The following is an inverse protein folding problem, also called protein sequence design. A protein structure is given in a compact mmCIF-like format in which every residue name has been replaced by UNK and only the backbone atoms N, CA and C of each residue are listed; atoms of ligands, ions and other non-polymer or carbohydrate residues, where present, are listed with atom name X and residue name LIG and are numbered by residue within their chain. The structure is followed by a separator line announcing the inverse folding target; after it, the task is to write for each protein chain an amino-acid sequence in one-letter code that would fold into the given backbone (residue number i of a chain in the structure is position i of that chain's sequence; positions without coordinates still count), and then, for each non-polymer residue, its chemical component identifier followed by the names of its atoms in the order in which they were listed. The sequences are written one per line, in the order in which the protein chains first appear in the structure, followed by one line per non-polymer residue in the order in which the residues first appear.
data_IF_000291319771
#
_entry.id   IF_000291319771
#
_cell.length_a   1.000
_cell.length_b   1.000
_cell.length_c   1.000
_cell.angle_alpha   90.00
_cell.angle_beta   90.00
_cell.angle_gamma   90.00
#
_symmetry.space_group_name_H-M   'P 1'
#
loop_
_entity.id
_entity.type
_entity.pdbx_description
1 polymer ?
#
# COMPACT_ATOMS: atom_id res chain seq x y z
N UNK A 1 -8.08 -8.74 8.63
CA UNK A 1 -8.38 -8.29 7.41
C UNK A 1 -8.81 -9.72 7.03
N UNK A 2 -9.43 -10.14 5.87
CA UNK A 2 -10.27 -11.16 5.43
C UNK A 2 -9.07 -12.69 5.66
N UNK A 3 -8.42 -12.50 5.46
CA UNK A 3 -7.20 -13.91 5.47
C UNK A 3 -6.47 -13.65 6.71
N UNK A 4 -6.91 -13.33 7.82
CA UNK A 4 -6.89 -13.61 9.12
C UNK A 4 -5.31 -12.98 9.73
N UNK A 5 -4.73 -12.04 9.33
CA UNK A 5 -4.25 -11.08 9.59
C UNK A 5 -4.65 -9.61 10.34
N UNK A 6 -4.13 -9.20 11.32
CA UNK A 6 -4.12 -8.18 12.01
C UNK A 6 -3.81 -6.97 11.73
N UNK A 7 -5.16 -5.81 11.43
CA UNK A 7 -4.77 -4.48 11.40
C UNK A 7 -4.35 -3.52 12.12
N UNK A 8 -3.79 -2.71 12.06
CA UNK A 8 -3.21 -1.86 12.69
C UNK A 8 -3.56 -0.51 12.49
N UNK A 9 -4.32 0.44 13.57
CA UNK A 9 -3.79 1.66 13.19
C UNK A 9 -3.24 2.69 12.26
N UNK A 10 -1.76 2.02 12.36
CA UNK A 10 -0.40 2.39 12.03
C UNK A 10 -0.32 2.00 10.59
N UNK A 11 -0.99 0.51 10.32
CA UNK A 11 -0.61 0.73 8.88
C UNK A 11 -1.91 1.58 7.94
N UNK A 12 -3.09 1.53 8.36
CA UNK A 12 -4.16 3.03 8.22
C UNK A 12 -3.45 3.98 7.96
N UNK A 13 -2.71 4.65 8.90
CA UNK A 13 -1.73 5.89 9.46
C UNK A 13 -0.48 6.38 7.98
N UNK A 14 -0.28 4.90 7.45
CA UNK A 14 0.72 5.13 6.83
C UNK A 14 0.54 4.99 5.80
N UNK A 15 -0.90 4.30 4.89
CA UNK A 15 -1.52 4.25 3.94
C UNK A 15 -2.40 5.94 3.50
N UNK A 16 -2.44 6.59 4.44
CA UNK A 16 -3.25 7.72 4.71
C UNK A 16 -1.83 9.08 3.81
N UNK A 17 -0.68 8.82 5.11
CA UNK A 17 0.19 9.32 4.60
C UNK A 17 0.71 9.42 3.59
N UNK A 18 0.77 7.98 2.38
CA UNK A 18 1.48 7.74 1.50
C UNK A 18 0.31 8.53 0.04
N UNK A 19 -1.30 8.39 0.91
CA UNK A 19 -1.79 9.04 -0.55
C UNK A 19 -1.88 10.34 -0.08
N UNK A 20 -1.73 11.26 0.81
CA UNK A 20 -0.86 12.79 0.62
C UNK A 20 0.14 12.68 0.08
N UNK A 21 1.22 12.27 0.34
CA UNK A 21 2.67 12.46 -0.39
C UNK A 21 2.15 12.22 -2.13
N UNK A 22 1.54 11.18 -2.24
CA UNK A 22 1.54 11.23 -3.29
C UNK A 22 0.60 11.68 -4.71
N UNK A 23 -0.51 12.87 -3.71
CA UNK A 23 -1.65 13.42 -4.25
C UNK A 23 -0.71 14.66 -4.60
N UNK A 24 0.04 14.74 -3.72
CA UNK A 24 1.11 15.93 -4.18
C UNK A 24 2.49 15.92 -4.96
N UNK A 25 3.10 14.66 -5.03
CA UNK A 25 4.06 14.52 -5.80
C UNK A 25 3.80 14.14 -6.87
N UNK A 26 2.69 13.15 -7.63
CA UNK A 26 1.90 12.92 -8.92
C UNK A 26 0.75 12.66 -9.33
N UNK A 27 0.70 13.85 -9.23
CA UNK A 27 -1.16 14.84 -9.36
C UNK A 27 -1.90 13.46 -10.50
N UNK A 28 -3.14 12.91 -9.84
CA UNK A 28 -4.00 12.07 -10.78
C UNK A 28 -3.62 10.50 -10.61
N UNK A 29 -2.73 10.48 -10.04
CA UNK A 29 -2.26 8.71 -9.72
C UNK A 29 -3.74 8.45 -8.70
N UNK A 30 -3.50 6.71 -8.62
CA UNK A 30 -4.66 6.42 -7.70
C UNK A 30 -3.89 5.62 -6.24
N UNK A 31 -4.23 5.45 -5.42
CA UNK A 31 -3.44 4.37 -4.38
C UNK A 31 -4.85 3.32 -4.11
N UNK A 32 -4.14 2.67 -3.99
CA UNK A 32 -4.64 0.92 -3.30
C UNK A 32 -3.92 0.56 -2.50
N UNK A 33 -4.59 0.90 -1.21
CA UNK A 33 -4.00 0.38 0.38
C UNK A 33 -4.97 -0.74 0.21
N UNK A 34 -3.62 -1.73 1.04
CA UNK A 34 -4.54 -2.91 1.99
C UNK A 34 -5.67 -2.78 3.07
N UNK A 35 -5.55 -2.04 3.79
CA UNK A 35 -6.15 -1.27 4.83
C UNK A 35 -7.17 -0.69 4.50
N UNK A 36 -7.23 0.50 3.53
CA UNK A 36 -8.08 1.51 2.83
C UNK A 36 -8.89 0.74 1.53
N UNK A 37 -8.33 -0.27 1.19
CA UNK A 37 -8.91 -0.19 -0.57
C UNK A 37 -8.53 0.98 -1.33
N UNK A 38 -9.37 0.91 -2.75
CA UNK A 38 -8.86 1.82 -3.63
C UNK A 38 -9.25 0.87 -5.29
N UNK A 39 -9.39 1.42 -5.88
CA UNK A 39 -9.63 1.26 -7.61
C UNK A 39 -8.77 1.19 -8.44
N UNK A 40 -8.40 0.85 -9.24
CA UNK A 40 -7.29 1.20 -10.08
C UNK A 40 -7.73 1.78 -11.11
N UNK A 41 -6.92 2.32 -12.02
CA UNK A 41 -7.16 3.46 -13.04
C UNK A 41 -6.44 3.46 -14.11
N UNK A 42 -7.45 2.88 -15.17
CA UNK A 42 -7.29 2.13 -16.33
C UNK A 42 -7.54 3.37 -17.21
N UNK A 43 -7.82 3.86 -18.21
CA UNK A 43 -5.87 4.08 -18.04
C UNK A 43 -5.34 4.92 -16.99
N UNK A 44 -4.03 4.87 -16.88
CA UNK A 44 -3.55 5.98 -15.70
C UNK A 44 -2.21 5.45 -14.88
N UNK A 45 -2.20 5.53 -14.01
CA UNK A 45 -1.17 5.23 -12.98
C UNK A 45 -1.86 5.02 -11.72
N UNK A 46 -1.61 3.65 -11.14
CA UNK A 46 -2.42 3.35 -9.93
C UNK A 46 -0.96 2.53 -9.03
N UNK A 47 -0.68 2.92 -7.27
CA UNK A 47 0.08 2.41 -6.51
C UNK A 47 -0.22 2.15 -5.37
N UNK A 48 -0.38 0.00 -5.58
CA UNK A 48 -0.95 -0.51 -4.47
C UNK A 48 0.39 -0.48 -3.63
N UNK A 49 0.12 -0.59 -2.25
CA UNK A 49 0.97 -0.70 -1.11
C UNK A 49 0.45 -1.37 -0.09
N UNK A 50 1.08 -2.09 0.59
CA UNK A 50 1.22 -3.10 1.88
C UNK A 50 2.11 -2.29 3.13
N UNK A 51 1.08 -1.50 3.94
CA UNK A 51 2.27 -1.39 4.63
C UNK A 51 3.15 -1.61 5.44
N UNK A 52 2.87 -3.08 5.82
CA UNK A 52 3.31 -4.03 7.05
C UNK A 52 3.08 -5.38 6.39
N UNK A 53 3.94 -5.62 5.38
CA UNK A 53 3.39 -7.33 4.73
C UNK A 53 4.43 -7.81 6.07
N UNK A 54 3.65 -9.24 6.62
CA UNK A 54 4.08 -9.70 7.78
C UNK A 54 3.41 -8.70 9.16
N UNK A 55 2.58 -8.28 9.36
CA UNK A 55 1.64 -7.91 9.96
C UNK A 55 2.01 -8.32 11.95
N UNK A 56 1.94 -9.65 11.44
CA UNK A 56 1.98 -10.53 12.93
C UNK A 56 3.67 -10.53 13.54
N UNK A 57 4.37 -10.63 12.84
CA UNK A 57 6.08 -10.58 12.80
C UNK A 57 5.96 -9.08 13.68
N UNK A 58 5.63 -8.12 12.56
CA UNK A 58 5.98 -6.75 13.46
C UNK A 58 5.35 -6.67 14.88
N UNK A 59 3.92 -7.06 15.04
CA UNK A 59 3.42 -7.36 16.67
C UNK A 59 4.12 -7.49 17.11
N UNK A 60 4.72 -8.94 17.02
CA UNK A 60 5.54 -9.49 17.78
C UNK A 60 7.15 -9.01 17.78
N UNK A 61 7.52 -7.75 17.54
CA UNK A 61 8.66 -7.02 17.79
C UNK A 61 10.10 -8.04 17.07
N UNK A 62 9.15 -8.60 16.31
CA UNK A 62 10.74 -9.68 15.37
C UNK A 62 10.97 -8.75 13.42
N UNK A 63 11.86 -9.01 13.35
CA UNK A 63 12.49 -8.04 12.09
C UNK A 63 11.84 -8.60 11.08
N UNK A 64 11.09 -9.73 10.69
CA UNK A 64 11.03 -10.50 9.61
C UNK A 64 9.11 -9.96 9.28
N UNK A 65 9.53 -8.72 9.00
CA UNK A 65 7.80 -7.83 8.17
C UNK A 65 8.96 -6.74 6.93
N UNK A 66 8.07 -6.25 5.83
CA UNK A 66 8.41 -5.03 5.15
C UNK A 66 7.59 -4.42 4.97
N UNK A 67 7.63 -3.26 4.44
CA UNK A 67 6.63 -2.46 3.71
C UNK A 67 6.78 -2.20 2.23
N UNK A 68 5.98 -2.74 1.27
CA UNK A 68 5.63 -3.19 -0.18
C UNK A 68 5.06 -1.90 -1.22
N UNK A 69 5.57 -2.10 -1.94
CA UNK A 69 4.74 -1.20 -2.87
C UNK A 69 4.65 -1.35 -4.62
N UNK A 70 3.57 -1.51 -5.19
CA UNK A 70 3.59 -2.16 -6.24
C UNK A 70 3.41 -0.70 -7.67
N UNK A 71 3.95 -0.27 -8.49
CA UNK A 71 3.03 0.55 -9.63
C UNK A 71 2.49 0.05 -10.71
N UNK A 72 1.41 0.49 -10.89
CA UNK A 72 0.66 0.23 -12.23
C UNK A 72 0.62 1.36 -13.17
N UNK A 73 0.97 0.92 -14.09
CA UNK A 73 0.58 2.10 -15.74
C UNK A 73 -0.60 1.27 -16.20
N UNK A 74 -1.96 1.84 -16.77
CA UNK A 74 -3.15 1.45 -17.20
C UNK A 74 -3.16 -0.11 -17.04
N UNK A 75 -3.21 -0.55 -15.57
CA UNK A 75 -3.42 -1.51 -14.96
C UNK A 75 -2.53 -2.99 -15.17
N UNK A 76 -1.26 -2.17 -15.71
CA UNK A 76 -0.07 -3.75 -15.87
C UNK A 76 0.82 -2.92 -15.02
N UNK A 77 1.26 -4.37 -14.15
CA UNK A 77 2.65 -4.06 -13.37
C UNK A 77 4.01 -3.35 -14.19
N UNK A 78 4.68 -2.32 -13.55
CA UNK A 78 5.85 -1.46 -14.30
C UNK A 78 6.95 -1.68 -13.06
N UNK A 79 6.35 -1.33 -11.86
CA UNK A 79 7.97 -1.12 -10.90
C UNK A 79 7.00 -1.90 -9.82
N UNK A 80 8.12 -2.43 -8.72
CA UNK A 80 7.65 -3.43 -7.11
C UNK A 80 8.85 -2.51 -6.47
N UNK A 81 8.73 -2.68 -5.25
CA UNK A 81 9.81 -2.57 -4.24
C UNK A 81 9.29 -2.76 -2.36
N UNK A 82 10.46 -3.48 -1.88
CA UNK A 82 9.95 -4.10 -0.56
C UNK A 82 11.49 -3.46 -0.35
#
# INVERSE_FOLDING_TARGET
KSDGTPTTPLERAVEERIRARLGAFMPGTALVGEETGGEMLVPGTTVAVDPVDGTWAFLNGTEQFSSTLAVFRDGAPFLGLV
#
